data_IF_080407848852
#
_entry.id   IF_080407848852
#
_cell.length_a   1.000
_cell.length_b   1.000
_cell.length_c   1.000
_cell.angle_alpha   90.00
_cell.angle_beta   90.00
_cell.angle_gamma   90.00
#
_symmetry.space_group_name_H-M   'P 1'
#
loop_
_entity.id
_entity.type
_entity.pdbx_description
1 polymer ?
#
# COMPACT_ATOMS: atom_id res chain seq x y z
N UNK A 1 10.78 1.70 -16.06
CA UNK A 1 10.66 3.43 -16.02
C UNK A 1 11.34 3.69 -14.97
N UNK A 2 10.77 3.89 -13.45
CA UNK A 2 11.62 4.61 -12.10
C UNK A 2 13.28 3.59 -11.66
N UNK A 3 13.50 2.70 -12.27
CA UNK A 3 14.70 2.52 -12.51
C UNK A 3 15.75 2.90 -13.66
N UNK A 4 15.26 3.53 -14.86
CA UNK A 4 15.70 3.51 -16.07
C UNK A 4 15.87 5.35 -15.60
N UNK A 5 14.77 6.09 -14.62
CA UNK A 5 14.92 7.52 -14.24
C UNK A 5 16.00 8.09 -12.96
N UNK A 6 16.35 6.92 -12.33
CA UNK A 6 16.58 6.88 -11.08
C UNK A 6 16.20 7.59 -9.85
N UNK A 7 14.41 7.46 -10.63
CA UNK A 7 13.49 7.61 -9.26
C UNK A 7 13.24 6.54 -8.33
N UNK A 8 13.42 5.88 -7.84
CA UNK A 8 13.50 4.74 -7.06
C UNK A 8 13.40 4.92 -5.82
N UNK A 9 13.61 5.61 -5.21
CA UNK A 9 12.73 6.48 -3.95
C UNK A 9 11.54 6.91 -4.15
N UNK A 10 10.86 7.26 -5.24
CA UNK A 10 9.56 7.83 -5.61
C UNK A 10 8.54 6.32 -5.63
N UNK A 11 8.65 5.35 -5.70
CA UNK A 11 8.61 4.02 -6.27
C UNK A 11 7.23 3.77 -5.04
N UNK A 12 8.42 3.52 -3.53
CA UNK A 12 7.16 3.68 -2.31
C UNK A 12 5.65 4.55 -2.17
N UNK A 13 6.09 5.73 -3.08
CA UNK A 13 4.90 6.77 -2.42
C UNK A 13 4.03 6.82 -3.45
N UNK A 14 4.22 6.21 -4.49
CA UNK A 14 3.55 6.22 -5.39
C UNK A 14 2.65 5.02 -5.41
N UNK A 15 3.05 3.91 -5.38
CA UNK A 15 2.93 2.62 -4.95
C UNK A 15 2.50 2.44 -3.68
N UNK A 16 1.93 3.71 -2.65
CA UNK A 16 1.88 3.21 -1.20
C UNK A 16 0.53 2.39 -0.64
N UNK A 17 -0.20 2.18 -1.95
CA UNK A 17 -1.00 1.19 -1.30
C UNK A 17 -0.48 -0.47 -1.74
N UNK A 18 0.11 -0.24 -2.77
CA UNK A 18 1.10 -1.73 -2.72
C UNK A 18 1.22 -1.91 -1.86
N UNK A 19 2.72 -1.38 -1.16
CA UNK A 19 3.06 -1.09 0.19
C UNK A 19 2.87 -1.33 1.10
N UNK A 20 1.34 -1.10 1.49
CA UNK A 20 0.44 -1.26 2.66
C UNK A 20 0.25 -2.86 2.46
N UNK A 21 -0.50 -3.15 1.46
CA UNK A 21 -0.70 -4.52 1.28
C UNK A 21 0.20 -5.55 1.22
N UNK A 22 1.52 -5.29 0.92
CA UNK A 22 2.58 -6.08 0.90
C UNK A 22 3.10 -6.00 2.68
N UNK A 23 3.10 -4.76 3.11
CA UNK A 23 4.02 -4.26 4.34
C UNK A 23 2.83 -5.17 5.43
N UNK A 24 1.31 -5.29 5.33
CA UNK A 24 0.35 -6.17 6.12
C UNK A 24 0.17 -7.38 6.28
N UNK A 25 1.23 -8.00 5.18
CA UNK A 25 0.93 -9.62 4.91
C UNK A 25 2.48 -9.80 5.86
N UNK A 26 3.46 -9.02 5.18
CA UNK A 26 5.08 -9.20 6.00
C UNK A 26 5.12 -8.98 7.35
N UNK A 27 4.23 -8.12 8.14
CA UNK A 27 3.75 -7.66 9.20
C UNK A 27 2.40 -8.95 10.24
N UNK A 28 2.16 -9.25 9.58
CA UNK A 28 1.40 -10.31 9.60
C UNK A 28 1.79 -12.05 9.62
N UNK A 29 3.06 -12.35 8.62
CA UNK A 29 3.78 -12.78 8.99
C UNK A 29 4.07 -13.46 10.02
N UNK A 30 5.16 -11.80 10.27
CA UNK A 30 6.40 -11.51 11.13
C UNK A 30 5.83 -12.31 12.81
N UNK A 31 4.26 -11.72 12.39
CA UNK A 31 3.82 -11.63 13.89
C UNK A 31 3.34 -13.20 14.63
N UNK A 32 2.80 -13.65 13.38
CA UNK A 32 1.95 -15.28 13.66
C UNK A 32 3.73 -15.91 13.91
N UNK A 33 4.88 -15.65 13.60
CA UNK A 33 6.14 -16.90 13.71
C UNK A 33 6.94 -16.35 14.94
N UNK A 34 6.88 -15.15 15.28
CA UNK A 34 7.51 -14.22 16.61
C UNK A 34 6.87 -14.36 17.79
N UNK A 35 4.91 -14.46 17.76
CA UNK A 35 3.83 -14.00 18.54
C UNK A 35 2.91 -15.34 18.49
N UNK A 36 2.92 -15.84 17.71
CA UNK A 36 1.59 -17.00 17.25
C UNK A 36 0.63 -16.84 17.33
N UNK A 37 0.23 -15.29 17.23
CA UNK A 37 -0.67 -14.45 17.22
C UNK A 37 -1.48 -14.03 16.14
N UNK A 38 -2.47 -13.67 15.28
CA UNK A 38 -2.22 -13.03 14.35
C UNK A 38 -2.63 -11.22 14.78
N UNK A 39 -2.55 -10.39 14.12
CA UNK A 39 -2.67 -8.71 14.41
C UNK A 39 -3.98 -8.57 13.80
N UNK A 40 -3.92 -8.74 12.43
CA UNK A 40 -4.50 -8.64 11.18
C UNK A 40 -5.75 -9.63 11.39
N UNK A 41 -7.37 -9.37 11.11
CA UNK A 41 -8.31 -10.37 11.34
C UNK A 41 -7.94 -11.09 9.79
N UNK A 42 -7.82 -10.37 8.59
CA UNK A 42 -7.08 -11.14 7.66
C UNK A 42 -6.01 -10.42 7.01
N UNK A 43 -5.06 -10.86 6.66
CA UNK A 43 -4.02 -10.15 5.34
C UNK A 43 -4.20 -10.49 4.14
N UNK A 44 -4.10 -10.15 2.94
CA UNK A 44 -4.04 -8.85 2.86
C UNK A 44 -4.84 -7.68 3.49
N UNK A 45 -4.08 -6.30 3.11
CA UNK A 45 -5.43 -5.78 3.64
C UNK A 45 -7.31 -5.31 3.85
N UNK A 46 -6.82 -5.23 2.20
CA UNK A 46 -8.12 -5.57 1.08
C UNK A 46 -9.12 -6.54 1.90
N UNK A 47 -8.71 -7.98 2.15
CA UNK A 47 -9.49 -9.22 2.74
C UNK A 47 -9.92 -8.65 4.30
N UNK A 48 -8.83 -7.72 4.54
CA UNK A 48 -9.34 -7.12 6.35
C UNK A 48 -10.17 -6.56 6.35
N UNK A 49 -10.24 -5.37 5.50
CA UNK A 49 -11.77 -4.99 5.01
C UNK A 49 -13.14 -6.02 4.91
N UNK A 50 -12.87 -6.76 3.94
CA UNK A 50 -13.63 -7.60 3.39
C UNK A 50 -14.34 -8.55 4.84
N UNK A 51 -13.49 -9.02 5.73
CA UNK A 51 -13.52 -9.53 6.63
C UNK A 51 -14.55 -8.80 7.96
N UNK A 52 -14.13 -7.53 7.86
CA UNK A 52 -15.18 -6.66 8.77
C UNK A 52 -16.70 -6.16 7.86
N UNK A 53 -16.85 -6.94 7.08
CA UNK A 53 -18.20 -6.51 6.44
C UNK A 53 -18.12 -5.78 5.29
N UNK A 54 -17.11 -5.17 5.10
CA UNK A 54 -17.50 -4.64 3.22
C UNK A 54 -17.57 -5.05 2.07
N UNK A 55 -18.42 -4.92 1.37
CA UNK A 55 -18.46 -5.26 -0.23
C UNK A 55 -17.10 -5.42 -1.15
N UNK A 56 -16.89 -6.35 -1.73
CA UNK A 56 -15.74 -6.10 -2.29
C UNK A 56 -15.30 -4.39 -3.08
N UNK A 57 -16.39 -4.17 -3.72
CA UNK A 57 -16.47 -2.97 -4.81
C UNK A 57 -16.11 -1.90 -4.00
N UNK A 58 -16.70 -1.82 -2.95
CA UNK A 58 -16.61 -0.47 -2.14
C UNK A 58 -14.99 -0.77 -1.36
N UNK A 59 -14.30 -1.42 -1.12
CA UNK A 59 -12.78 -1.67 -1.12
C UNK A 59 -12.01 -1.42 -2.03
N UNK A 60 -12.21 -1.92 -2.99
CA UNK A 60 -11.94 -1.43 -4.55
C UNK A 60 -11.94 -0.04 -5.12
N UNK A 61 -12.96 0.24 -4.63
CA UNK A 61 -13.40 1.75 -5.24
C UNK A 61 -12.23 2.93 -3.95
N UNK A 62 -12.60 2.61 -2.86
CA UNK A 62 -11.44 3.13 -1.80
C UNK A 62 -10.27 3.59 -2.10
N UNK A 63 -9.51 2.17 -2.59
CA UNK A 63 -8.19 1.78 -2.27
C UNK A 63 -7.96 2.38 -3.86
N UNK A 64 -8.62 2.62 -4.91
CA UNK A 64 -8.64 3.76 -6.00
C UNK A 64 -7.96 4.69 -5.62
N UNK A 65 -9.34 5.52 -4.98
CA UNK A 65 -9.25 6.95 -4.37
C UNK A 65 -7.82 7.34 -4.08
N UNK A 66 -7.53 6.18 -2.87
CA UNK A 66 -6.06 6.07 -1.95
C UNK A 66 -4.88 6.12 -3.10
N UNK A 67 -5.14 5.53 -3.64
CA UNK A 67 -3.85 5.15 -5.26
C UNK A 67 -4.18 6.16 -6.03
N UNK A 68 -5.23 7.21 -6.54
CA UNK A 68 -4.91 8.52 -7.14
C UNK A 68 -4.16 9.49 -6.43
N UNK A 69 -4.86 9.73 -5.10
CA UNK A 69 -4.10 10.21 -4.09
C UNK A 69 -2.91 10.62 -3.81
N UNK A 70 -2.22 9.01 -3.40
CA UNK A 70 -0.71 8.70 -3.43
C UNK A 70 0.09 9.36 -4.70
N UNK A 71 -0.58 8.64 -6.18
CA UNK A 71 0.41 8.96 -7.44
C UNK A 71 0.20 10.14 -7.52
N UNK A 72 -0.94 11.57 -7.33
CA UNK A 72 -1.19 13.01 -7.21
C UNK A 72 0.19 13.45 -6.35
N UNK A 73 0.54 13.08 -5.17
CA UNK A 73 1.35 13.29 -4.36
C UNK A 73 2.65 13.04 -4.87
N UNK A 74 2.91 12.18 -5.16
CA UNK A 74 4.16 11.54 -5.80
C UNK A 74 4.20 12.15 -7.05
N UNK A 75 3.56 12.47 -7.72
CA UNK A 75 3.93 13.30 -8.92
C UNK A 75 4.21 14.60 -8.40
N UNK A 76 3.82 15.42 -7.24
CA UNK A 76 3.89 16.32 -6.98
C UNK A 76 4.91 16.59 -6.88
N UNK A 77 5.54 15.34 -5.97
CA UNK A 77 6.87 15.11 -4.77
C UNK A 77 8.44 15.54 -6.26
N UNK A 78 7.71 14.56 -7.35
CA UNK A 78 8.60 14.60 -8.41
C UNK A 78 9.04 16.03 -9.08
N UNK A 79 7.35 16.55 -9.04
CA UNK A 79 7.87 17.62 -10.13
C UNK A 79 8.83 18.89 -8.67
N UNK A 80 8.50 18.70 -7.80
CA UNK A 80 8.87 19.86 -7.20
C UNK A 80 10.10 19.71 -6.45
N UNK A 81 10.68 18.21 -6.33
CA UNK A 81 11.93 18.04 -5.93
C UNK A 81 12.58 18.16 -6.88
N UNK A 82 12.57 18.19 -8.10
CA UNK A 82 13.80 18.31 -9.11
C UNK A 82 15.05 17.63 -8.83
N UNK A 83 14.52 15.79 -9.27
CA UNK A 83 15.18 14.90 -8.84
C UNK A 83 15.43 14.70 -7.13
N UNK A 84 14.95 13.61 -6.41
CA UNK A 84 15.42 12.55 -5.42
C UNK A 84 16.71 12.16 -6.30
#
# INVERSE_FOLDING_TARGET
>A
VALLTDTVLLLPIIGAVFVLEAGSSSIQLLSKRLRGRKIFHSAPLHHHFEAMGWPETKVTMRFWVLGSVSGTIGLMIAIWGGQL
#
